data_IF_462089591818
#
_entry.id   IF_462089591818
#
_cell.length_a   1.000
_cell.length_b   1.000
_cell.length_c   1.000
_cell.angle_alpha   90.00
_cell.angle_beta   90.00
_cell.angle_gamma   90.00
#
_symmetry.space_group_name_H-M   'P 1'
#
loop_
_entity.id
_entity.type
_entity.pdbx_description
1 polymer ?
#
# COMPACT_ATOMS: atom_id res chain seq x y z
N UNK A 1 -9.01 -23.43 6.34
CA UNK A 1 -9.77 -22.56 6.23
C UNK A 1 -8.53 -20.88 7.08
N UNK A 2 -8.65 -19.99 6.57
CA UNK A 2 -7.52 -18.86 6.61
C UNK A 2 -6.09 -19.02 7.23
N UNK A 3 -5.23 -19.31 6.66
CA UNK A 3 -3.77 -18.65 7.05
C UNK A 3 -3.30 -17.39 6.79
N UNK A 4 -3.99 -16.99 7.09
CA UNK A 4 -3.94 -15.39 7.21
C UNK A 4 -3.17 -15.28 8.22
N UNK A 5 -2.02 -14.75 8.35
CA UNK A 5 -1.09 -14.18 9.91
C UNK A 5 -1.59 -12.29 9.99
N UNK A 6 -2.51 -12.32 10.52
CA UNK A 6 -2.66 -10.52 10.76
C UNK A 6 -1.86 -10.01 11.56
N UNK A 7 -0.56 -10.57 12.54
CA UNK A 7 0.87 -9.91 12.81
C UNK A 7 1.53 -9.13 11.57
N UNK A 8 1.81 -10.22 10.54
CA UNK A 8 2.49 -9.94 9.57
C UNK A 8 1.85 -9.02 8.93
N UNK A 9 0.45 -8.69 8.82
CA UNK A 9 -0.22 -8.28 7.50
C UNK A 9 -0.20 -6.42 8.43
N UNK A 10 -0.64 -6.29 9.57
CA UNK A 10 -0.63 -5.16 10.41
C UNK A 10 0.70 -4.57 10.18
N UNK A 11 2.01 -5.31 10.49
CA UNK A 11 3.41 -4.46 10.56
C UNK A 11 3.68 -3.99 9.08
N UNK A 12 2.74 -4.36 7.77
CA UNK A 12 2.88 -4.04 6.57
C UNK A 12 2.33 -2.82 5.92
N UNK A 13 1.10 -3.30 6.94
CA UNK A 13 0.12 -2.05 6.72
C UNK A 13 0.35 -0.99 7.36
N UNK A 14 1.06 -0.75 8.02
CA UNK A 14 1.28 0.03 9.50
C UNK A 14 2.43 0.65 8.31
N UNK A 15 3.10 0.25 8.11
CA UNK A 15 4.01 1.23 7.17
C UNK A 15 3.72 1.37 5.86
N UNK A 16 2.84 1.19 5.16
CA UNK A 16 1.76 1.83 3.89
C UNK A 16 0.85 2.43 4.48
N UNK A 17 0.10 2.91 5.89
CA UNK A 17 -0.03 3.67 5.84
C UNK A 17 0.28 5.21 6.35
N UNK A 18 1.80 4.51 7.47
CA UNK A 18 2.49 5.83 7.25
C UNK A 18 2.82 6.41 6.14
N UNK A 19 3.12 5.94 5.18
CA UNK A 19 3.70 6.36 3.70
C UNK A 19 2.31 7.18 2.90
N UNK A 20 1.42 6.37 2.79
CA UNK A 20 -0.07 7.45 1.97
C UNK A 20 -0.48 8.20 2.97
N UNK A 21 -0.61 8.16 4.36
CA UNK A 21 -1.10 9.85 5.57
C UNK A 21 -0.10 10.71 5.11
N UNK A 22 0.99 10.50 5.36
CA UNK A 22 2.13 11.57 4.96
C UNK A 22 2.27 12.14 3.43
N UNK A 23 1.97 11.24 2.54
CA UNK A 23 1.73 11.90 1.33
C UNK A 23 0.55 12.80 1.28
N UNK A 24 -0.55 12.75 1.96
CA UNK A 24 -1.81 13.49 1.93
C UNK A 24 -1.82 14.38 2.85
N UNK A 25 -0.91 14.30 3.51
CA UNK A 25 -0.72 15.36 4.81
C UNK A 25 0.31 16.75 4.06
N UNK A 26 1.32 15.92 3.33
CA UNK A 26 2.09 16.98 2.48
C UNK A 26 1.62 17.72 1.19
N UNK A 27 0.79 16.94 0.37
CA UNK A 27 -0.10 17.15 -0.59
C UNK A 27 -1.19 18.24 -0.42
N UNK A 28 -1.17 18.38 1.00
CA UNK A 28 -2.38 19.41 1.62
C UNK A 28 -1.48 20.83 1.86
N UNK A 29 -0.47 20.39 3.13
CA UNK A 29 0.68 21.81 3.54
C UNK A 29 0.57 22.67 2.47
N UNK A 30 1.13 22.05 0.55
CA UNK A 30 1.82 22.33 -0.16
C UNK A 30 0.48 23.36 -1.25
N UNK A 31 -0.47 23.03 -0.73
CA UNK A 31 -2.03 23.46 -1.53
C UNK A 31 -1.90 23.05 -2.85
N UNK A 32 -1.57 21.85 -2.95
CA UNK A 32 -1.55 20.88 -4.40
C UNK A 32 -2.94 21.01 -5.29
N UNK A 33 -2.45 21.87 -6.13
CA UNK A 33 -3.93 21.85 -7.44
C UNK A 33 -3.99 20.60 -7.45
N UNK A 34 -5.64 20.22 -7.94
CA UNK A 34 -6.16 19.53 -8.14
C UNK A 34 -5.67 18.66 -9.63
N UNK A 35 -5.64 19.82 -10.62
CA UNK A 35 -5.48 19.48 -12.20
C UNK A 35 -3.45 19.62 -11.74
N UNK A 36 -2.87 19.23 -11.29
CA UNK A 36 -1.86 19.31 -10.97
C UNK A 36 -0.88 17.87 -11.15
N UNK A 37 0.26 17.45 -11.86
CA UNK A 37 0.42 16.31 -12.03
C UNK A 37 1.23 15.56 -10.71
N UNK A 38 1.45 16.79 -9.78
CA UNK A 38 1.97 16.07 -8.33
C UNK A 38 0.96 14.83 -7.97
N UNK A 39 -0.41 15.07 -8.06
CA UNK A 39 -1.34 14.38 -7.71
C UNK A 39 -0.61 12.74 -8.22
N UNK A 40 -0.31 12.63 -9.58
CA UNK A 40 0.26 11.45 -9.75
C UNK A 40 1.67 10.77 -9.56
N UNK A 41 2.50 12.26 -8.74
CA UNK A 41 3.88 11.37 -7.83
C UNK A 41 3.45 10.76 -6.70
N UNK A 42 2.49 11.81 -5.59
CA UNK A 42 1.73 11.19 -4.91
C UNK A 42 1.28 9.44 -4.64
N UNK A 43 0.75 9.13 -5.88
CA UNK A 43 -0.30 8.30 -6.09
C UNK A 43 0.54 7.19 -6.49
N UNK A 44 1.82 7.26 -6.71
CA UNK A 44 3.26 6.09 -6.81
C UNK A 44 3.69 6.18 -5.47
N UNK A 45 3.93 7.17 -5.45
CA UNK A 45 4.41 6.82 -3.73
C UNK A 45 3.65 6.19 -2.63
N UNK A 46 2.38 6.17 -2.89
CA UNK A 46 1.10 5.30 -2.08
C UNK A 46 1.40 3.71 -2.40
N UNK A 47 2.01 3.60 -3.88
CA UNK A 47 1.94 2.54 -4.74
C UNK A 47 3.22 1.85 -4.16
N UNK A 48 3.97 2.86 -4.19
CA UNK A 48 5.47 1.85 -3.73
C UNK A 48 5.67 1.67 -2.03
N UNK A 49 4.88 2.57 -1.61
CA UNK A 49 4.47 2.17 0.20
C UNK A 49 3.83 0.82 0.25
N UNK A 50 2.68 0.58 -0.05
CA UNK A 50 2.20 -0.31 -0.73
C UNK A 50 3.19 -1.96 -0.56
N UNK A 51 3.66 -1.43 -1.72
CA UNK A 51 4.80 -2.60 -1.89
C UNK A 51 5.90 -2.73 -0.77
N UNK A 52 6.25 -2.14 -0.08
CA UNK A 52 7.02 -2.03 0.81
C UNK A 52 6.62 -2.66 1.95
N UNK A 53 4.96 -2.19 2.63
CA UNK A 53 4.63 -3.33 3.32
C UNK A 53 4.06 -4.28 2.82
N UNK A 54 3.85 -4.83 1.83
CA UNK A 54 3.47 -6.45 1.55
C UNK A 54 4.72 -7.20 1.07
N UNK A 55 5.87 -6.53 0.99
CA UNK A 55 7.26 -6.91 1.01
C UNK A 55 7.45 -7.38 2.68
N UNK A 56 7.32 -6.89 3.76
CA UNK A 56 7.11 -6.87 5.29
C UNK A 56 6.59 -7.48 5.18
N UNK A 57 5.35 -7.67 5.21
CA UNK A 57 4.52 -9.00 5.70
C UNK A 57 4.92 -10.12 5.04
N UNK A 58 5.12 -10.27 3.90
CA UNK A 58 5.59 -11.85 2.96
C UNK A 58 6.77 -12.24 3.68
N UNK A 59 7.66 -11.47 4.12
CA UNK A 59 9.06 -11.88 4.56
C UNK A 59 8.25 -12.46 6.37
N UNK A 60 7.90 -11.90 6.94
CA UNK A 60 6.97 -12.37 8.09
C UNK A 60 6.87 -14.33 7.74
N UNK A 61 5.86 -14.24 6.84
CA UNK A 61 5.24 -15.25 6.45
C UNK A 61 5.08 -15.99 5.10
N UNK A 62 6.14 -16.68 4.50
CA UNK A 62 5.84 -17.24 3.03
C UNK A 62 5.41 -18.36 2.58
N UNK A 63 4.29 -18.50 3.38
CA UNK A 63 3.37 -19.89 3.05
C UNK A 63 2.51 -19.07 1.96
N UNK A 64 2.12 -17.78 2.37
CA UNK A 64 1.19 -16.87 1.59
C UNK A 64 1.42 -15.72 0.91
N UNK A 65 2.46 -15.53 0.64
CA UNK A 65 3.46 -14.05 0.18
C UNK A 65 2.37 -13.00 0.01
N UNK A 66 1.36 -13.30 -1.54
CA UNK A 66 1.19 -12.89 -2.38
C UNK A 66 -0.45 -12.25 -2.25
N UNK A 67 -1.05 -13.07 -1.23
CA UNK A 67 -2.01 -12.49 -0.20
C UNK A 67 -1.99 -12.09 0.81
N UNK A 68 -1.55 -12.34 1.41
CA UNK A 68 -0.25 -10.87 2.54
C UNK A 68 -0.10 -9.78 1.99
N UNK A 69 0.64 -9.85 0.95
CA UNK A 69 0.94 -8.55 0.21
C UNK A 69 -0.48 -8.04 -0.35
N UNK A 70 -1.57 -8.35 -1.01
CA UNK A 70 -2.79 -8.00 -1.74
C UNK A 70 -4.13 -7.68 -0.31
N UNK A 71 -3.54 -8.15 0.64
CA UNK A 71 -4.37 -7.58 2.07
C UNK A 71 -4.05 -6.39 2.66
N UNK A 72 -2.29 -5.68 2.83
CA UNK A 72 -1.81 -5.20 3.43
C UNK A 72 -1.99 -3.67 2.26
N UNK A 73 -2.09 -3.80 1.15
CA UNK A 73 -2.63 -2.93 0.11
C UNK A 73 -3.76 -2.44 -0.12
N UNK A 74 -5.09 -3.29 0.29
CA UNK A 74 -6.23 -3.25 0.26
C UNK A 74 -6.56 -2.27 1.77
N UNK A 75 -5.90 -2.85 2.66
CA UNK A 75 -6.54 -2.21 4.07
C UNK A 75 -5.59 -1.13 4.77
N UNK A 76 -4.53 -0.69 4.13
CA UNK A 76 -3.92 0.43 3.97
C UNK A 76 -4.51 1.47 3.17
N UNK A 77 -5.38 1.13 2.58
CA UNK A 77 -5.93 2.05 1.59
C UNK A 77 -7.01 2.67 1.96
N UNK A 78 -8.01 1.70 3.07
CA UNK A 78 -8.99 2.15 3.80
C UNK A 78 -8.57 3.16 4.77
N UNK A 79 -7.68 2.94 5.26
CA UNK A 79 -7.31 4.16 6.20
C UNK A 79 -6.71 5.93 5.51
N UNK A 80 -5.87 5.33 4.30
CA UNK A 80 -5.27 6.59 3.43
C UNK A 80 -6.74 7.10 3.21
N UNK A 81 -7.82 6.32 2.55
CA UNK A 81 -8.81 6.92 2.07
C UNK A 81 -9.53 7.68 3.48
N UNK A 82 -10.11 7.22 4.50
CA UNK A 82 -10.50 8.05 5.63
C UNK A 82 -9.97 9.48 5.40
N UNK A 83 -8.29 9.46 5.62
CA UNK A 83 -7.77 10.56 5.51
C UNK A 83 -7.63 11.46 4.35
N UNK A 84 -7.38 10.91 3.52
CA UNK A 84 -7.69 12.15 2.51
C UNK A 84 -8.82 12.53 2.49
N UNK A 85 -9.89 11.90 2.39
CA UNK A 85 -11.52 12.15 1.95
C UNK A 85 -11.96 13.06 3.32
N UNK A 86 -11.21 13.23 4.50
CA UNK A 86 -11.08 14.08 5.86
C UNK A 86 -10.48 15.15 5.50
N UNK A 87 -9.14 15.33 5.03
CA UNK A 87 -8.44 16.48 4.49
C UNK A 87 -9.38 17.32 3.18
N UNK A 88 -10.16 16.24 2.26
CA UNK A 88 -10.93 17.07 1.33
C UNK A 88 -11.77 17.66 1.75
N UNK A 89 -13.04 17.23 2.73
CA UNK A 89 -14.14 17.92 3.37
C UNK A 89 -13.93 18.74 4.09
N UNK A 90 -12.46 19.04 4.30
CA UNK A 90 -12.24 20.34 5.61
C UNK A 90 -12.11 21.32 5.03
N UNK A 91 -11.35 20.70 3.28
CA UNK A 91 -10.94 22.27 2.68
C UNK A 91 -12.16 22.67 1.54
N UNK A 92 -13.20 22.21 1.78
CA UNK A 92 -14.40 22.31 0.99
C UNK A 92 -14.41 21.83 -0.42
N UNK A 93 -13.55 20.85 -0.10
CA UNK A 93 -13.95 20.23 -2.13
C UNK A 93 -14.55 19.15 -2.04
N UNK A 94 -15.32 18.93 -2.92
CA UNK A 94 -16.28 17.72 -3.58
C UNK A 94 -15.28 16.31 -3.05
N UNK A 95 -16.18 15.25 -2.38
CA UNK A 95 -15.75 14.01 -2.60
C UNK A 95 -15.69 13.13 -3.73
N UNK A 96 -14.57 12.31 -3.51
CA UNK A 96 -13.70 11.34 -4.30
C UNK A 96 -14.91 10.69 -4.94
N UNK A 97 -15.04 10.35 -6.39
CA UNK A 97 -15.96 9.01 -7.38
C UNK A 97 -15.37 8.14 -6.32
N UNK A 98 -16.40 7.09 -6.41
CA UNK A 98 -16.64 5.54 -6.17
C UNK A 98 -15.62 4.98 -7.02
N UNK A 99 -15.49 5.55 -8.28
CA UNK A 99 -15.04 4.74 -9.26
C UNK A 99 -13.30 4.83 -8.79
N UNK A 100 -12.97 6.10 -8.67
CA UNK A 100 -11.21 6.68 -8.10
C UNK A 100 -10.99 5.57 -6.67
N UNK A 101 -11.84 5.38 -5.65
CA UNK A 101 -11.22 4.83 -4.42
C UNK A 101 -11.20 3.16 -4.90
N UNK A 102 -12.22 3.16 -5.88
CA UNK A 102 -11.76 1.01 -6.22
C UNK A 102 -10.83 1.69 -7.13
N UNK A 103 -10.34 2.00 -8.20
CA UNK A 103 -9.33 2.23 -8.73
C UNK A 103 -8.02 2.20 -7.91
N UNK A 104 -7.72 3.11 -6.79
CA UNK A 104 -6.76 3.40 -5.79
C UNK A 104 -6.94 1.81 -5.04
N UNK A 105 -7.80 1.25 -4.56
CA UNK A 105 -7.64 0.24 -3.98
C UNK A 105 -7.01 -0.63 -4.43
N UNK A 106 -7.28 -1.33 -5.89
CA UNK A 106 -6.99 -1.87 -6.83
C UNK A 106 -5.13 -1.58 -7.13
N UNK A 107 -5.25 -0.94 -7.29
CA UNK A 107 -3.63 -0.63 -7.42
C UNK A 107 -2.44 -0.47 -6.13
N UNK A 108 -3.14 -0.42 -4.67
CA UNK A 108 -2.67 -0.41 -3.81
C UNK A 108 -2.49 -2.05 -3.65
N UNK A 109 -3.67 -2.54 -3.47
CA UNK A 109 -3.43 -4.24 -3.01
C UNK A 109 -2.51 -4.68 -4.82
N UNK A 110 -2.55 -4.35 -5.72
CA UNK A 110 -1.15 -4.63 -6.83
C UNK A 110 0.37 -4.51 -6.47
N UNK A 111 0.55 -3.78 -5.60
CA UNK A 111 1.61 -2.69 -5.11
C UNK A 111 1.81 -3.83 -4.05
N UNK A 112 1.27 -3.85 -3.32
CA UNK A 112 1.19 -5.13 -1.95
C UNK A 112 1.63 -6.49 -2.85
N UNK A 113 0.83 -6.65 -3.29
CA UNK A 113 1.15 -8.25 -4.19
C UNK A 113 2.76 -8.47 -4.73
N UNK A 114 2.54 -7.49 -5.55
CA UNK A 114 4.33 -6.92 -5.88
C UNK A 114 5.02 -7.28 -5.36
N UNK A 115 4.95 -6.33 -3.93
CA UNK A 115 6.07 -6.68 -2.75
C UNK A 115 6.50 -8.04 -2.32
N UNK A 116 5.01 -8.64 -1.40
CA UNK A 116 4.90 -9.90 -1.57
C UNK A 116 5.63 -11.04 -2.57
N UNK A 117 5.25 -10.97 -3.72
CA UNK A 117 6.42 -11.73 -5.11
C UNK A 117 7.97 -11.12 -4.19
N UNK A 118 8.20 -10.23 -4.73
CA UNK A 118 9.91 -9.88 -4.66
C UNK A 118 10.11 -10.30 -3.30
N UNK A 119 9.15 -10.54 -1.86
CA UNK A 119 9.96 -11.22 -0.88
C UNK A 119 9.75 -12.92 -1.48
N UNK A 120 8.64 -13.45 -1.19
CA UNK A 120 9.11 -14.83 -1.86
C UNK A 120 10.29 -15.29 -2.53
N UNK A 121 10.18 -14.80 -3.42
CA UNK A 121 11.60 -14.88 -4.98
C UNK A 121 12.84 -14.78 -4.03
N UNK A 122 12.79 -13.55 -3.47
CA UNK A 122 14.37 -13.39 -2.25
C UNK A 122 14.57 -14.40 -1.82
N UNK A 123 13.35 -14.82 -0.88
CA UNK A 123 13.83 -16.04 -0.14
C UNK A 123 14.10 -17.62 -0.76
N UNK A 124 13.56 -17.88 -2.00
CA UNK A 124 14.10 -19.26 -2.36
C UNK A 124 14.81 -19.17 -3.39
N UNK A 125 15.58 -17.86 -3.52
CA UNK A 125 17.51 -17.92 -4.08
C UNK A 125 18.34 -17.93 -2.98
N UNK A 126 17.68 -17.70 -2.08
CA UNK A 126 18.69 -17.91 -0.13
C UNK A 126 18.70 -19.38 -0.23
N UNK A 127 17.52 -19.94 0.31
CA UNK A 127 17.69 -21.92 -0.23
C UNK A 127 18.13 -22.59 -1.07
N UNK A 128 18.96 -21.85 -2.18
CA UNK A 128 19.85 -22.66 -3.14
C UNK A 128 21.48 -22.17 -3.03
N UNK A 129 21.68 -23.10 -1.95
CA UNK A 129 23.20 -23.07 -1.68
C UNK A 129 23.56 -23.74 -3.04
N UNK A 130 24.50 -23.40 -3.64
CA UNK A 130 25.50 -24.27 -4.41
C UNK A 130 25.80 -25.63 -4.34
N UNK A 131 25.23 -26.40 -5.31
CA UNK A 131 25.77 -27.35 -5.92
C UNK A 131 26.68 -27.48 -7.08
N UNK A 132 28.62 -26.80 -6.34
CA UNK A 132 28.95 -27.19 -6.95
C UNK A 132 30.38 -27.75 -6.34
#
# INVERSE_FOLDING_TARGET
MSNIDWKAVAAGAVVSIAVGVLASVAAAIINLSKDSNGWFIFFWVDVIGAAVGGYIAARRRLDTPLLHGAIVGACAYVVIAIFATTITLVSGHARPAIAQVIFAVLWLALGGTIGGWIASWRAGRRARPSES
#
